data_IF_181807727829
#
_entry.id   IF_181807727829
#
_cell.length_a   1.000
_cell.length_b   1.000
_cell.length_c   1.000
_cell.angle_alpha   90.00
_cell.angle_beta   90.00
_cell.angle_gamma   90.00
#
_symmetry.space_group_name_H-M   'P 1'
#
loop_
_entity.id
_entity.type
_entity.pdbx_description
1 polymer ?
#
# COMPACT_ATOMS: atom_id res chain seq x y z
N UNK A 1 -33.01 5.38 -10.53
CA UNK A 1 -32.09 4.92 -9.02
C UNK A 1 -30.76 5.27 -9.19
N UNK A 2 -30.54 5.50 -7.81
CA UNK A 2 -28.60 5.87 -7.94
C UNK A 2 -28.01 4.88 -7.17
N UNK A 3 -27.27 4.43 -8.51
CA UNK A 3 -26.24 3.53 -8.71
C UNK A 3 -24.80 4.09 -8.17
N UNK A 4 -24.72 4.72 -7.11
CA UNK A 4 -23.65 5.06 -6.13
C UNK A 4 -23.27 4.21 -5.67
N UNK A 5 -22.63 3.02 -6.09
CA UNK A 5 -21.52 2.25 -5.58
C UNK A 5 -20.46 2.91 -5.54
N UNK A 6 -20.04 3.02 -4.21
CA UNK A 6 -18.86 3.98 -4.35
C UNK A 6 -17.08 2.89 -3.95
N UNK A 7 -17.05 2.97 -5.19
CA UNK A 7 -15.98 1.91 -5.33
C UNK A 7 -14.86 2.46 -4.25
N UNK A 8 -14.50 1.62 -3.62
CA UNK A 8 -13.32 2.27 -2.65
C UNK A 8 -12.76 1.09 -2.72
N UNK A 9 -11.55 1.51 -3.32
CA UNK A 9 -10.91 0.43 -3.45
C UNK A 9 -9.60 0.54 -2.62
N UNK A 10 -9.66 -1.05 -2.16
CA UNK A 10 -8.94 -1.46 -0.85
C UNK A 10 -7.61 -1.85 -1.64
N UNK A 11 -6.66 -1.01 -1.74
CA UNK A 11 -5.04 -1.59 -2.34
C UNK A 11 -4.22 -2.59 -0.83
N UNK A 12 -3.65 -3.28 -0.99
CA UNK A 12 -2.67 -3.75 -0.30
C UNK A 12 -3.07 -4.28 1.50
N UNK A 13 -3.10 -5.82 1.40
CA UNK A 13 -2.71 -6.37 2.76
C UNK A 13 -1.60 -7.47 2.69
N UNK A 14 -0.19 -6.47 2.87
CA UNK A 14 0.47 -7.60 2.74
C UNK A 14 0.80 -7.91 4.29
N UNK A 15 0.47 -9.52 4.07
CA UNK A 15 0.77 -10.15 5.84
C UNK A 15 2.12 -10.79 5.25
N UNK A 16 3.43 -10.09 5.36
CA UNK A 16 4.38 -10.59 6.07
C UNK A 16 4.85 -10.95 6.91
N UNK A 17 4.35 -12.28 6.91
CA UNK A 17 4.90 -13.25 7.71
C UNK A 17 6.16 -13.74 7.62
N UNK A 18 7.24 -12.77 7.78
CA UNK A 18 8.83 -13.42 7.27
C UNK A 18 8.94 -13.97 9.03
N UNK A 19 8.68 -15.58 8.83
CA UNK A 19 9.07 -16.35 9.85
C UNK A 19 10.58 -15.54 10.16
N UNK A 20 10.97 -14.90 11.00
CA UNK A 20 12.03 -14.70 11.34
C UNK A 20 12.39 -15.14 12.48
N UNK A 21 13.34 -16.64 12.33
CA UNK A 21 13.84 -17.15 13.87
C UNK A 21 14.87 -15.78 13.84
N UNK A 22 14.89 -16.07 15.54
CA UNK A 22 15.37 -15.00 15.75
C UNK A 22 16.21 -14.09 15.44
N UNK A 23 16.33 -13.09 15.01
CA UNK A 23 17.49 -12.26 14.62
C UNK A 23 17.86 -11.31 15.54
N UNK A 24 18.71 -11.99 16.21
CA UNK A 24 19.76 -10.96 17.55
C UNK A 24 20.46 -10.55 16.66
N UNK A 25 20.36 -8.64 16.60
CA UNK A 25 21.66 -7.58 16.17
C UNK A 25 22.07 -7.15 15.28
N UNK A 26 20.88 -7.29 14.15
CA UNK A 26 21.13 -6.23 12.47
C UNK A 26 20.67 -4.96 13.23
N UNK A 27 22.05 -4.46 13.09
CA UNK A 27 21.79 -2.87 13.00
C UNK A 27 21.27 -2.09 12.33
N UNK A 28 20.57 -1.19 12.53
CA UNK A 28 19.75 -0.16 11.38
C UNK A 28 21.00 0.22 10.46
N UNK A 29 20.19 0.04 9.21
CA UNK A 29 21.25 0.89 7.81
C UNK A 29 21.64 1.98 8.35
N UNK A 30 22.67 2.37 8.03
CA UNK A 30 23.79 3.29 8.96
C UNK A 30 23.44 4.69 7.86
N UNK A 31 22.68 4.21 6.67
CA UNK A 31 22.55 5.54 5.44
C UNK A 31 21.10 6.18 5.93
N UNK A 32 20.15 5.09 5.72
CA UNK A 32 18.67 5.14 5.93
C UNK A 32 18.07 4.34 7.10
N UNK A 33 18.55 3.72 7.87
CA UNK A 33 17.69 3.06 9.39
C UNK A 33 17.06 4.13 9.95
N UNK A 34 16.07 3.90 10.46
CA UNK A 34 14.69 4.73 11.64
C UNK A 34 15.76 4.64 12.51
N UNK A 35 15.79 5.83 13.39
CA UNK A 35 16.47 6.39 14.75
C UNK A 35 15.61 6.52 15.81
N UNK A 36 15.29 6.05 16.22
CA UNK A 36 14.31 6.32 17.14
C UNK A 36 14.34 7.40 18.43
N UNK A 37 13.43 8.62 18.99
CA UNK A 37 13.90 9.12 20.13
C UNK A 37 12.54 8.62 21.12
N UNK A 38 12.50 7.88 21.87
CA UNK A 38 11.15 7.68 22.24
C UNK A 38 10.55 8.58 23.58
N UNK A 39 9.29 9.06 23.04
CA UNK A 39 8.59 10.46 23.20
C UNK A 39 8.54 11.71 22.15
N UNK A 40 9.30 11.26 21.20
CA UNK A 40 9.44 11.96 20.16
C UNK A 40 7.67 12.11 19.29
N UNK A 41 7.51 13.22 18.88
CA UNK A 41 6.00 13.43 18.01
C UNK A 41 6.42 13.80 16.77
N UNK A 42 5.71 14.00 15.63
CA UNK A 42 5.63 14.22 14.38
C UNK A 42 4.34 14.24 13.63
N UNK A 43 4.51 14.82 12.81
CA UNK A 43 3.30 14.74 11.73
C UNK A 43 3.08 14.43 10.24
N UNK A 44 2.59 13.31 9.76
CA UNK A 44 2.75 13.48 8.33
C UNK A 44 1.51 14.03 7.63
N UNK A 45 1.36 14.36 6.48
CA UNK A 45 0.24 14.50 5.63
C UNK A 45 0.39 13.86 4.48
N UNK A 46 -0.64 13.18 4.28
CA UNK A 46 -0.91 12.38 3.20
C UNK A 46 -1.75 12.74 2.03
N UNK A 47 -1.69 12.79 0.83
CA UNK A 47 -2.22 13.44 -0.62
C UNK A 47 -2.30 12.31 -0.99
N UNK A 48 -4.02 12.25 -1.85
CA UNK A 48 -3.88 11.25 -2.80
C UNK A 48 -4.56 11.96 -3.85
N UNK A 49 -4.66 11.59 -5.24
CA UNK A 49 -4.83 11.84 -6.46
C UNK A 49 -5.49 10.77 -7.44
N UNK A 50 -6.32 10.06 -7.45
CA UNK A 50 -7.17 9.13 -8.37
C UNK A 50 -7.27 9.16 -9.44
N UNK A 51 -6.99 8.60 -10.02
CA UNK A 51 -8.02 8.50 -11.87
C UNK A 51 -8.54 7.36 -12.15
N UNK A 52 -9.81 7.45 -12.87
CA UNK A 52 -10.59 6.25 -13.24
C UNK A 52 -10.53 6.45 -14.67
N UNK A 53 -10.12 5.98 -15.63
CA UNK A 53 -9.84 5.77 -17.08
C UNK A 53 -9.83 7.17 -17.96
N UNK A 54 -8.74 7.52 -17.18
CA UNK A 54 -8.00 8.71 -16.88
C UNK A 54 -8.34 10.17 -16.27
N UNK A 55 -9.30 10.17 -15.83
CA UNK A 55 -10.72 11.50 -15.40
C UNK A 55 -10.27 11.23 -14.08
N UNK A 56 -9.44 12.61 -13.22
CA UNK A 56 -9.79 12.77 -11.69
C UNK A 56 -10.78 12.84 -11.38
N UNK A 57 -11.06 11.31 -10.45
CA UNK A 57 -11.83 10.90 -9.62
C UNK A 57 -12.15 11.26 -8.01
N UNK A 58 -10.71 10.83 -7.57
CA UNK A 58 -11.07 11.55 -6.22
C UNK A 58 -9.16 12.05 -6.10
N UNK A 59 -9.81 13.05 -5.12
CA UNK A 59 -8.45 13.80 -4.29
C UNK A 59 -8.57 13.71 -2.68
N UNK A 60 -7.90 13.18 -2.12
CA UNK A 60 -7.82 13.70 -0.74
C UNK A 60 -6.63 13.84 0.37
N UNK A 61 -7.01 13.97 1.34
CA UNK A 61 -5.39 14.68 2.12
C UNK A 61 -5.90 14.00 3.78
N UNK A 62 -4.92 13.60 4.29
CA UNK A 62 -4.93 12.79 5.41
C UNK A 62 -4.11 13.41 6.17
N UNK A 63 -4.11 13.73 7.15
CA UNK A 63 -2.91 13.76 8.43
C UNK A 63 -3.12 13.35 9.36
N UNK A 64 -2.11 12.26 9.76
CA UNK A 64 -1.64 11.99 10.77
C UNK A 64 -0.64 12.39 11.77
N UNK A 65 -0.88 12.01 13.53
CA UNK A 65 0.43 12.24 14.20
C UNK A 65 1.03 10.55 14.56
N UNK A 66 2.27 10.73 14.63
CA UNK A 66 3.37 9.72 15.12
C UNK A 66 4.13 10.31 16.31
N UNK A 67 4.07 9.05 17.17
CA UNK A 67 4.19 8.89 18.44
C UNK A 67 5.12 7.85 18.98
N UNK A 68 6.32 8.15 19.20
CA UNK A 68 7.45 7.26 19.25
C UNK A 68 7.30 6.95 20.63
N UNK A 69 7.00 5.54 20.77
CA UNK A 69 7.01 4.57 22.03
C UNK A 69 7.82 3.44 21.83
N UNK A 70 8.00 2.43 22.95
CA UNK A 70 8.86 1.34 23.01
C UNK A 70 7.62 0.02 23.37
N UNK A 71 7.70 -0.56 23.25
CA UNK A 71 7.21 -1.85 23.85
C UNK A 71 7.58 -2.41 24.70
N UNK A 72 7.41 -3.28 25.69
CA UNK A 72 7.48 -4.30 27.21
C UNK A 72 9.33 -4.89 26.99
N UNK A 73 9.72 -5.00 25.44
CA UNK A 73 10.75 -5.61 25.41
C UNK A 73 12.20 -4.76 24.62
N UNK A 74 11.88 -3.07 25.02
CA UNK A 74 12.14 -2.18 24.28
C UNK A 74 12.63 -1.98 22.94
N UNK A 75 11.75 -2.88 22.41
CA UNK A 75 11.65 -2.40 20.47
C UNK A 75 10.83 -1.14 20.30
N UNK A 76 11.25 -0.02 19.57
CA UNK A 76 10.86 0.94 19.44
C UNK A 76 9.85 0.91 18.05
N UNK A 77 8.64 1.61 18.18
CA UNK A 77 7.96 1.77 17.29
C UNK A 77 7.21 3.82 17.12
N UNK A 78 6.65 3.73 16.05
CA UNK A 78 5.78 5.17 15.59
C UNK A 78 4.47 4.89 15.96
N UNK A 79 3.59 4.85 16.88
CA UNK A 79 2.42 4.88 17.31
C UNK A 79 1.56 5.88 16.49
N UNK A 80 0.25 5.62 15.79
CA UNK A 80 0.21 6.28 14.42
C UNK A 80 -1.12 6.79 14.93
N UNK A 81 -1.46 8.37 15.34
CA UNK A 81 -2.83 8.74 15.31
C UNK A 81 -3.30 9.61 14.08
N UNK A 82 -4.59 9.43 13.65
CA UNK A 82 -5.10 9.88 12.58
C UNK A 82 -5.65 11.12 13.04
N UNK A 83 -5.66 12.24 12.64
CA UNK A 83 -5.97 13.56 13.04
C UNK A 83 -7.25 14.03 11.89
N UNK A 84 -6.58 13.67 10.66
CA UNK A 84 -8.00 14.41 9.72
C UNK A 84 -8.12 13.83 8.49
N UNK A 85 -8.88 13.86 8.22
CA UNK A 85 -9.55 13.54 6.28
C UNK A 85 -10.35 13.78 5.75
N UNK A 86 -9.44 14.59 4.51
CA UNK A 86 -10.81 15.42 3.89
C UNK A 86 -10.35 14.87 2.33
N UNK A 87 -11.71 14.83 1.68
CA UNK A 87 -11.98 14.30 0.30
C UNK A 87 -12.99 14.59 -0.50
N UNK A 88 -12.52 14.51 -1.82
CA UNK A 88 -13.34 15.36 -2.94
C UNK A 88 -13.31 14.27 -4.19
N UNK A 89 -14.68 14.56 -4.46
CA UNK A 89 -15.33 13.24 -5.58
C UNK A 89 -15.22 14.07 -6.67
N UNK A 90 -14.50 13.67 -7.82
CA UNK A 90 -15.34 14.05 -9.05
C UNK A 90 -15.56 15.65 -9.12
N UNK A 91 -14.31 16.70 -8.40
CA UNK A 91 -14.37 18.13 -8.43
C UNK A 91 -14.95 18.56 -7.37
N UNK A 92 -16.31 17.79 -6.75
CA UNK A 92 -17.17 18.24 -5.98
C UNK A 92 -16.77 18.44 -4.76
N UNK A 93 -17.39 19.40 -3.99
CA UNK A 93 -16.93 20.59 -3.00
C UNK A 93 -16.41 19.09 -1.80
N UNK A 94 -15.59 19.43 -1.61
CA UNK A 94 -14.26 18.45 -0.56
C UNK A 94 -15.33 18.77 1.51
N UNK A 95 -15.64 17.00 1.43
CA UNK A 95 -16.70 16.72 2.66
C UNK A 95 -15.23 16.11 3.15
N UNK A 96 -15.34 16.78 4.66
CA UNK A 96 -14.69 16.72 5.77
C UNK A 96 -15.27 15.35 6.42
N UNK A 97 -14.04 14.63 6.74
CA UNK A 97 -14.27 13.06 7.29
C UNK A 97 -13.46 13.23 8.74
N UNK A 98 -13.12 14.20 9.06
CA UNK A 98 -12.16 14.14 10.37
C UNK A 98 -12.74 13.19 11.53
N UNK A 99 -13.93 13.08 11.76
CA UNK A 99 -14.86 12.38 12.40
C UNK A 99 -14.26 10.80 12.71
N UNK A 100 -14.40 10.20 11.09
CA UNK A 100 -13.64 8.95 11.27
C UNK A 100 -12.29 8.90 11.22
N UNK A 101 -11.34 9.90 10.69
CA UNK A 101 -9.86 9.70 10.82
C UNK A 101 -9.74 9.39 12.96
N UNK A 102 -10.69 10.37 13.67
CA UNK A 102 -10.72 9.81 14.92
C UNK A 102 -11.13 9.03 15.18
N UNK A 103 -11.83 8.26 15.03
CA UNK A 103 -12.40 6.64 15.66
C UNK A 103 -11.08 5.69 14.93
N UNK A 104 -10.26 5.89 14.50
CA UNK A 104 -9.36 4.93 13.74
C UNK A 104 -8.76 4.60 15.10
N UNK A 105 -8.67 3.61 16.10
CA UNK A 105 -7.91 2.94 16.49
C UNK A 105 -6.04 3.28 16.49
N UNK A 106 -5.44 3.93 17.28
CA UNK A 106 -4.14 3.87 17.04
C UNK A 106 -3.36 2.71 16.84
N UNK A 107 -2.78 2.61 16.09
CA UNK A 107 -1.55 1.45 15.90
C UNK A 107 -0.23 2.03 15.54
N UNK A 108 0.40 0.61 15.28
CA UNK A 108 1.80 0.39 15.33
C UNK A 108 2.86 0.44 13.98
N UNK A 109 3.72 0.97 13.76
CA UNK A 109 4.75 0.06 12.83
C UNK A 109 6.41 0.25 13.35
N UNK A 110 7.02 -0.26 13.06
CA UNK A 110 8.26 -0.10 13.00
C UNK A 110 9.18 -0.38 12.08
N UNK A 111 10.20 0.33 11.79
CA UNK A 111 11.44 0.35 11.18
C UNK A 111 12.48 -0.35 11.94
N UNK A 112 12.35 -0.63 13.04
CA UNK A 112 13.74 -1.33 13.89
C UNK A 112 13.58 -2.94 13.09
N UNK A 113 14.80 -3.50 13.28
CA UNK A 113 14.88 -4.34 12.64
C UNK A 113 14.09 -5.83 13.46
N UNK A 114 14.08 -5.54 14.20
CA UNK A 114 12.90 -7.00 15.48
C UNK A 114 11.23 -6.10 15.40
N UNK A 115 11.25 -5.05 14.86
CA UNK A 115 10.12 -4.43 14.40
C UNK A 115 9.36 -5.08 13.29
N UNK A 116 8.38 -4.80 13.40
CA UNK A 116 6.99 -5.46 11.82
C UNK A 116 6.01 -3.64 11.54
N UNK A 117 5.84 -3.90 10.19
CA UNK A 117 4.95 -2.79 9.28
C UNK A 117 3.76 -3.68 9.43
N UNK A 118 3.28 -4.00 10.50
CA UNK A 118 1.38 -4.68 10.02
C UNK A 118 0.47 -3.66 9.89
N UNK A 119 -0.41 -4.42 8.62
CA UNK A 119 -1.72 -3.10 8.92
C UNK A 119 -2.58 -3.42 10.05
N UNK A 120 -2.81 -2.34 10.37
CA UNK A 120 -4.01 -2.57 11.71
C UNK A 120 -5.46 -3.31 11.36
N UNK A 121 -5.95 -3.84 11.66
CA UNK A 121 -7.25 -3.83 11.68
C UNK A 121 -8.48 -3.24 11.08
N UNK A 122 -8.68 -2.85 9.79
CA UNK A 122 -9.19 -1.73 9.67
C UNK A 122 -11.09 -1.93 9.61
N UNK A 123 -11.70 -1.26 11.09
CA UNK A 123 -12.15 -0.88 11.43
C UNK A 123 -13.42 0.33 10.96
N UNK A 124 -12.84 1.18 10.54
CA UNK A 124 -13.38 2.40 9.75
C UNK A 124 -13.05 2.34 8.52
N UNK A 125 -14.33 1.64 7.43
CA UNK A 125 -13.73 1.24 6.56
C UNK A 125 -13.52 2.56 5.03
N UNK A 126 -14.21 3.80 6.14
CA UNK A 126 -13.98 5.42 5.53
C UNK A 126 -12.32 6.06 5.40
N UNK A 127 -11.81 4.98 6.16
CA UNK A 127 -10.25 5.53 6.29
C UNK A 127 -9.05 4.28 5.95
N UNK A 128 -9.62 2.90 5.19
CA UNK A 128 -8.88 2.24 4.47
C UNK A 128 -8.37 2.56 3.70
N UNK A 129 -8.42 3.04 2.51
CA UNK A 129 -7.37 4.00 1.57
C UNK A 129 -6.32 4.64 2.22
N UNK A 130 -6.16 5.41 3.10
CA UNK A 130 -5.50 6.58 3.70
C UNK A 130 -4.42 5.69 4.89
N UNK A 131 -4.65 4.58 5.52
CA UNK A 131 -4.08 4.05 6.52
C UNK A 131 -3.32 2.80 5.17
N UNK A 132 -4.01 1.90 4.46
CA UNK A 132 -3.19 1.10 3.46
C UNK A 132 -1.82 1.70 2.62
N UNK A 133 -2.56 2.98 2.29
CA UNK A 133 -1.62 3.80 1.33
C UNK A 133 -0.47 4.93 2.14
N UNK A 134 -0.78 5.10 3.07
CA UNK A 134 0.40 5.74 4.54
C UNK A 134 1.69 3.95 4.92
N UNK A 135 0.73 3.21 5.33
CA UNK A 135 1.83 2.24 5.47
C UNK A 135 2.25 1.49 4.41
N UNK A 136 2.30 1.65 3.33
CA UNK A 136 2.84 1.04 1.92
C UNK A 136 4.21 1.81 2.24
N UNK A 137 4.34 3.16 2.25
CA UNK A 137 5.45 4.43 2.14
C UNK A 137 6.60 3.34 2.93
N UNK A 138 5.99 2.88 4.40
CA UNK A 138 6.67 2.75 5.19
C UNK A 138 7.36 1.08 4.95
N UNK A 139 6.39 0.31 4.15
CA UNK A 139 6.66 -0.78 3.55
C UNK A 139 8.14 -1.03 2.95
N UNK A 140 8.17 0.28 1.63
CA UNK A 140 9.14 0.69 0.80
C UNK A 140 10.14 0.71 1.10
N UNK A 141 10.48 1.51 2.61
CA UNK A 141 11.39 1.77 3.11
C UNK A 141 12.47 0.73 4.56
N UNK A 142 11.01 -0.39 4.72
CA UNK A 142 11.70 -1.31 5.80
C UNK A 142 12.73 -2.33 5.74
N UNK A 143 13.01 -1.98 7.00
CA UNK A 143 14.64 -3.26 6.65
C UNK A 143 14.26 -5.06 7.18
N UNK A 144 12.89 -4.99 6.18
CA UNK A 144 12.76 -6.64 6.79
C UNK A 144 12.85 -7.15 5.36
N UNK A 145 13.31 -6.78 4.52
CA UNK A 145 14.29 -7.56 3.17
C UNK A 145 15.58 -7.51 3.27
N UNK A 146 15.90 -8.94 3.42
CA UNK A 146 17.74 -9.35 3.60
C UNK A 146 18.25 -8.57 2.08
N UNK A 147 19.57 -7.83 2.85
CA UNK A 147 20.04 -7.40 2.24
C UNK A 147 19.91 -5.72 1.88
N UNK A 148 19.13 -5.31 2.54
CA UNK A 148 18.54 -3.95 2.79
C UNK A 148 20.01 -3.45 3.32
N UNK A 149 20.66 -3.69 4.76
CA UNK A 149 21.54 -3.10 5.37
C UNK A 149 22.85 -2.96 4.71
N UNK A 150 23.28 -4.18 3.36
CA UNK A 150 24.14 -3.73 2.46
C UNK A 150 24.56 -2.46 1.37
N UNK A 151 22.47 -1.63 1.22
CA UNK A 151 22.78 -1.12 0.67
C UNK A 151 22.88 0.35 1.31
N UNK A 152 24.11 1.41 0.77
CA UNK A 152 24.56 2.29 1.44
C UNK A 152 24.96 3.50 0.35
N UNK A 153 25.41 3.01 -0.59
CA UNK A 153 25.47 4.03 -1.93
C UNK A 153 24.74 4.39 -2.89
N UNK A 154 25.11 5.24 -3.80
CA UNK A 154 24.24 6.05 -5.08
C UNK A 154 24.57 4.71 -5.62
N UNK A 155 23.49 3.74 -6.27
CA UNK A 155 23.62 3.00 -7.48
C UNK A 155 23.49 1.91 -6.85
N UNK A 156 23.35 1.40 -5.85
CA UNK A 156 22.93 0.04 -4.58
C UNK A 156 21.66 -0.40 -5.10
N UNK A 157 21.49 -1.49 -5.35
CA UNK A 157 20.31 -2.21 -6.17
C UNK A 157 19.93 -3.45 -5.66
N UNK A 158 19.04 -3.53 -4.80
CA UNK A 158 18.23 -5.00 -4.28
C UNK A 158 17.28 -5.36 -4.98
N UNK A 159 16.94 -6.76 -5.48
CA UNK A 159 15.82 -7.56 -5.85
C UNK A 159 15.52 -8.94 -4.92
N UNK A 160 14.31 -8.22 -4.41
CA UNK A 160 13.84 -9.60 -3.74
C UNK A 160 13.42 -10.75 -4.25
N UNK A 161 14.20 -11.66 -3.78
CA UNK A 161 14.51 -12.72 -4.79
C UNK A 161 13.26 -13.79 -4.44
N UNK A 162 11.89 -13.48 -4.36
CA UNK A 162 10.94 -14.26 -4.45
C UNK A 162 9.63 -13.19 -3.95
N UNK A 163 8.49 -13.88 -4.59
CA UNK A 163 6.98 -13.19 -5.14
C UNK A 163 6.78 -12.38 -3.87
N UNK A 164 6.17 -11.32 -3.88
CA UNK A 164 5.50 -10.78 -2.64
C UNK A 164 3.90 -11.01 -3.31
N UNK A 165 3.48 -11.91 -2.04
CA UNK A 165 1.58 -11.60 -2.12
C UNK A 165 1.29 -11.31 -1.20
N UNK A 166 0.18 -10.01 -1.36
CA UNK A 166 -0.78 -9.86 -0.89
C UNK A 166 -2.09 -10.37 -0.88
N UNK A 167 -2.69 -10.05 0.77
CA UNK A 167 -3.95 -11.00 0.52
C UNK A 167 -4.57 -9.84 1.30
N UNK A 168 -5.44 -9.12 0.54
CA UNK A 168 -6.72 -8.00 0.90
C UNK A 168 -8.25 -8.04 1.28
N UNK A 169 -8.29 -9.57 1.06
CA UNK A 169 -9.43 -10.08 1.79
C UNK A 169 -10.33 -10.17 3.07
N UNK A 170 -11.40 -9.17 2.92
CA UNK A 170 -11.70 -8.36 3.94
C UNK A 170 -13.34 -9.38 5.17
N UNK A 171 -13.81 -10.53 4.06
CA UNK A 171 -14.83 -11.02 4.15
C UNK A 171 -16.33 -10.63 4.22
N UNK A 172 -16.30 -9.49 3.30
CA UNK A 172 -17.39 -8.67 3.53
C UNK A 172 -17.74 -7.79 2.83
N UNK A 173 -16.69 -6.90 1.97
CA UNK A 173 -17.02 -6.04 1.08
C UNK A 173 -15.83 -6.66 -0.16
N UNK A 174 -14.60 -7.15 0.71
CA UNK A 174 -13.77 -8.08 -0.47
C UNK A 174 -13.82 -9.73 -0.14
N UNK A 175 -14.37 -10.65 -1.01
CA UNK A 175 -14.75 -11.81 -0.49
C UNK A 175 -13.37 -12.97 -0.49
N UNK A 176 -12.53 -11.85 -2.17
CA UNK A 176 -11.61 -12.48 -2.65
C UNK A 176 -10.27 -11.21 -2.91
N UNK A 177 -9.16 -11.12 -2.54
CA UNK A 177 -8.06 -10.11 -2.80
C UNK A 177 -7.33 -10.33 -2.94
N UNK A 178 -6.45 -9.95 -4.10
CA UNK A 178 -4.97 -10.81 -3.62
C UNK A 178 -4.03 -10.53 -5.25
N UNK A 179 -3.07 -10.13 -4.87
CA UNK A 179 -2.33 -9.39 -5.65
C UNK A 179 -0.66 -10.35 -5.94
N UNK A 180 0.37 -10.65 -6.43
CA UNK A 180 1.54 -10.48 -6.29
C UNK A 180 2.68 -9.99 -7.41
N UNK A 181 3.89 -9.87 -6.54
CA UNK A 181 4.51 -8.51 -7.21
C UNK A 181 5.81 -8.85 -7.20
N UNK A 182 6.61 -8.54 -7.80
CA UNK A 182 8.26 -8.87 -7.81
C UNK A 182 8.54 -7.26 -7.03
N UNK A 183 9.16 -7.62 -5.97
CA UNK A 183 9.38 -5.95 -5.22
C UNK A 183 11.20 -5.85 -5.65
N UNK A 184 11.45 -4.70 -5.64
CA UNK A 184 13.17 -4.32 -5.65
C UNK A 184 13.25 -2.84 -5.15
N UNK A 185 14.61 -2.35 -4.96
CA UNK A 185 14.83 -1.33 -4.23
C UNK A 185 16.21 -0.86 -4.97
N UNK A 186 16.51 0.41 -4.99
CA UNK A 186 17.67 1.19 -5.67
C UNK A 186 18.04 2.52 -4.78
N UNK A 187 19.26 3.04 -4.57
CA UNK A 187 19.27 3.90 -3.85
C UNK A 187 19.73 4.95 -5.07
N UNK A 188 19.23 6.38 -5.55
CA UNK A 188 19.23 7.20 -6.42
C UNK A 188 20.08 7.81 -6.11
N UNK A 189 19.82 7.96 -5.19
CA UNK A 189 21.14 9.06 -4.23
C UNK A 189 21.17 9.19 -2.86
N UNK A 190 22.28 9.63 -2.53
CA UNK A 190 23.10 9.93 -1.07
C UNK A 190 23.50 11.22 -0.65
N UNK A 191 23.45 12.27 -0.25
CA UNK A 191 24.17 13.19 -0.19
C UNK A 191 24.63 13.23 1.64
N UNK A 192 24.66 14.14 2.07
CA UNK A 192 25.14 14.92 3.58
C UNK A 192 23.92 14.74 4.39
N UNK A 193 22.84 14.93 3.92
CA UNK A 193 22.01 15.34 4.93
C UNK A 193 20.59 14.03 4.67
N UNK A 194 20.46 13.60 3.34
CA UNK A 194 19.59 12.72 2.85
C UNK A 194 20.07 11.41 1.77
N UNK A 195 19.52 10.52 1.91
CA UNK A 195 18.94 9.34 0.84
C UNK A 195 18.18 9.62 0.38
N UNK A 196 17.77 9.17 -1.38
CA UNK A 196 16.44 8.66 -2.15
C UNK A 196 16.96 7.66 -2.51
N UNK A 197 15.46 7.02 -1.94
CA UNK A 197 15.05 5.30 -2.13
C UNK A 197 13.85 5.50 -3.00
N UNK A 198 14.35 4.22 -4.48
CA UNK A 198 13.50 4.16 -5.19
C UNK A 198 12.64 2.63 -4.74
N UNK A 199 11.81 2.37 -4.88
CA UNK A 199 11.14 1.18 -4.74
C UNK A 199 10.23 0.45 -5.54
N UNK A 200 10.65 -0.58 -6.32
CA UNK A 200 9.49 -0.74 -7.70
C UNK A 200 8.70 -2.70 -7.04
N UNK A 201 7.72 -2.11 -7.36
CA UNK A 201 6.34 -3.54 -7.29
C UNK A 201 5.99 -3.48 -8.51
N UNK A 202 6.32 -4.73 -9.56
CA UNK A 202 5.81 -5.33 -10.50
C UNK A 202 5.19 -6.56 -10.74
N UNK A 203 4.82 -6.56 -12.22
CA UNK A 203 4.09 -7.93 -12.08
C UNK A 203 5.16 -8.92 -12.45
N UNK A 204 5.26 -10.74 -11.90
CA UNK A 204 6.09 -10.86 -12.07
C UNK A 204 6.34 -11.99 -13.63
N UNK A 205 7.02 -12.36 -13.89
CA UNK A 205 7.10 -12.71 -14.92
C UNK A 205 6.19 -14.14 -15.41
N UNK A 206 5.67 -14.67 -14.37
CA UNK A 206 5.19 -15.83 -14.45
C UNK A 206 3.82 -15.96 -13.54
N UNK A 207 2.93 -16.32 -13.60
CA UNK A 207 1.38 -16.83 -13.03
C UNK A 207 2.20 -17.02 -11.56
N UNK A 208 1.08 -16.65 -10.48
CA UNK A 208 1.97 -17.93 -9.37
C UNK A 208 0.39 -17.55 -8.25
N UNK A 209 -0.37 -16.69 -9.26
CA UNK A 209 -1.89 -16.79 -8.32
C UNK A 209 -2.89 -17.78 -8.94
N UNK A 210 -3.02 -18.01 -8.07
CA UNK A 210 -4.49 -19.18 -8.28
C UNK A 210 -5.52 -18.31 -9.04
N UNK A 211 -6.10 -18.21 -10.02
CA UNK A 211 -7.03 -17.96 -11.05
C UNK A 211 -8.61 -17.70 -10.28
N UNK A 212 -8.90 -16.94 -10.52
CA UNK A 212 -10.46 -17.41 -9.71
C UNK A 212 -11.53 -17.77 -11.04
N UNK A 213 -11.54 -17.25 -12.29
CA UNK A 213 -11.78 -17.74 -13.10
C UNK A 213 -10.73 -17.92 -14.39
N UNK A 214 -11.14 -18.71 -15.49
CA UNK A 214 -9.94 -19.65 -16.39
C UNK A 214 -9.69 -18.01 -17.77
N UNK A 215 -10.20 -17.19 -17.65
CA UNK A 215 -9.97 -15.55 -18.55
C UNK A 215 -8.83 -15.14 -18.36
N UNK A 216 -8.61 -15.15 -16.91
CA UNK A 216 -7.05 -14.75 -16.34
C UNK A 216 -6.09 -15.25 -16.32
N UNK A 217 -6.39 -16.03 -17.43
CA UNK A 217 -4.99 -16.94 -18.01
C UNK A 217 -4.63 -16.12 -19.08
N UNK A 218 -5.30 -15.27 -19.49
CA UNK A 218 -5.60 -14.22 -20.55
C UNK A 218 -4.88 -13.12 -20.31
N UNK A 219 -3.48 -12.71 -20.21
CA UNK A 219 -2.92 -11.28 -20.02
C UNK A 219 -4.08 -10.02 -20.49
N UNK A 220 -4.62 -9.22 -19.56
CA UNK A 220 -5.35 -8.04 -19.64
C UNK A 220 -4.45 -7.00 -20.54
N UNK A 221 -3.12 -6.91 -20.00
CA UNK A 221 -1.86 -6.01 -20.71
C UNK A 221 -1.08 -6.81 -22.00
N UNK A 222 -1.06 -6.94 -23.11
CA UNK A 222 0.16 -7.91 -23.48
C UNK A 222 1.52 -7.49 -23.15
N UNK A 223 2.12 -9.44 -22.62
CA UNK A 223 3.20 -9.37 -22.16
C UNK A 223 3.45 -9.44 -20.93
N UNK A 224 2.60 -9.06 -20.18
CA UNK A 224 2.38 -9.17 -18.72
C UNK A 224 1.35 -10.36 -18.39
N UNK A 225 1.59 -11.05 -16.93
CA UNK A 225 0.62 -12.03 -16.65
C UNK A 225 -0.28 -10.66 -15.62
N UNK A 226 -1.23 -11.76 -15.82
CA UNK A 226 -2.42 -10.89 -14.45
C UNK A 226 -1.85 -11.01 -12.88
N UNK A 227 -1.55 -10.54 -12.36
CA UNK A 227 -1.11 -10.45 -11.30
C UNK A 227 -1.88 -9.51 -9.81
N UNK A 228 -3.09 -8.96 -10.46
CA UNK A 228 -4.01 -8.48 -9.37
C UNK A 228 -5.55 -9.43 -9.24
N UNK A 229 -6.20 -9.76 -8.58
CA UNK A 229 -7.51 -10.16 -9.01
C UNK A 229 -8.51 -9.74 -7.74
N UNK A 230 -9.63 -9.72 -7.66
CA UNK A 230 -10.16 -9.37 -6.14
C UNK A 230 -12.01 -9.60 -6.92
N UNK A 231 -12.45 -10.21 -6.03
CA UNK A 231 -14.52 -10.53 -5.96
C UNK A 231 -15.06 -9.45 -5.46
N UNK A 232 -15.69 -8.93 -5.33
CA UNK A 232 -16.86 -8.52 -4.46
C UNK A 232 -18.14 -8.74 -4.52
N UNK A 233 -18.92 -8.77 -3.16
CA UNK A 233 -20.56 -8.75 -3.69
C UNK A 233 -21.02 -7.83 -4.42
N UNK A 234 -21.72 -8.02 -5.13
CA UNK A 234 -22.62 -7.04 -5.54
C UNK A 234 -24.35 -7.24 -4.89
N UNK A 235 -25.33 -6.77 -5.83
CA UNK A 235 -26.82 -6.82 -5.44
C UNK A 235 -27.14 -8.54 -5.89
N UNK A 236 -28.47 -8.97 -4.96
CA UNK A 236 -29.23 -9.97 -5.02
C UNK A 236 -28.57 -11.31 -5.44
N UNK A 237 -27.00 -11.29 -4.58
CA UNK A 237 -26.16 -12.49 -4.37
C UNK A 237 -25.55 -12.70 -5.72
N UNK A 238 -25.40 -11.85 -6.39
CA UNK A 238 -24.59 -11.78 -7.67
C UNK A 238 -22.81 -11.52 -7.16
N UNK A 239 -22.00 -11.21 -8.35
CA UNK A 239 -20.42 -10.69 -7.66
C UNK A 239 -19.68 -9.62 -8.59
N UNK A 240 -18.80 -9.34 -8.47
CA UNK A 240 -18.16 -8.22 -9.31
C UNK A 240 -16.73 -8.64 -9.25
N UNK A 241 -16.04 -9.46 -10.30
CA UNK A 241 -14.66 -9.69 -10.35
C UNK A 241 -13.73 -8.75 -11.03
N UNK A 242 -13.03 -8.38 -10.62
CA UNK A 242 -11.71 -7.76 -11.24
C UNK A 242 -10.61 -8.13 -11.02
N UNK A 243 -10.07 -8.29 -12.35
CA UNK A 243 -8.18 -8.95 -12.68
C UNK A 243 -7.62 -8.21 -13.50
N UNK A 244 -6.37 -8.52 -13.57
CA UNK A 244 -5.18 -7.46 -14.36
C UNK A 244 -3.78 -7.19 -13.89
N UNK A 245 -3.37 -6.28 -14.48
CA UNK A 245 -2.05 -5.90 -13.91
C UNK A 245 -1.99 -4.73 -12.95
N UNK A 246 -1.63 -4.78 -11.84
CA UNK A 246 -1.48 -4.09 -11.45
C UNK A 246 0.50 -3.41 -10.75
N UNK A 247 0.93 -2.11 -10.97
CA UNK A 247 2.49 -2.07 -10.94
C UNK A 247 2.07 -0.68 -9.84
N UNK A 248 3.34 -0.60 -8.56
CA UNK A 248 3.84 0.85 -8.50
C UNK A 248 5.07 1.35 -8.22
N UNK A 249 5.54 2.16 -8.35
CA UNK A 249 6.77 2.77 -7.47
C UNK A 249 6.32 3.82 -6.71
N UNK A 250 7.56 3.51 -5.66
CA UNK A 250 7.60 4.65 -4.46
C UNK A 250 9.16 5.49 -4.67
N UNK A 251 8.82 6.39 -4.60
CA UNK A 251 10.02 7.50 -4.30
C UNK A 251 10.07 8.00 -2.89
N UNK A 252 11.03 7.42 -2.11
CA UNK A 252 11.23 8.30 -0.67
C UNK A 252 12.41 9.07 -0.72
N UNK A 253 12.57 10.60 0.18
CA UNK A 253 13.66 10.70 0.59
C UNK A 253 13.78 10.97 2.29
N UNK A 254 14.42 10.33 2.61
CA UNK A 254 14.22 9.90 4.55
C UNK A 254 15.67 10.63 4.77
N UNK A 255 15.69 11.46 5.98
CA UNK A 255 16.96 11.79 6.30
C UNK A 255 17.27 11.25 7.29
N UNK A 256 19.08 11.63 7.12
CA UNK A 256 20.08 10.84 7.71
C UNK A 256 20.10 10.66 9.13
N UNK A 257 19.82 11.94 9.56
CA UNK A 257 19.89 12.04 10.90
C UNK A 257 19.08 11.00 11.55
N UNK A 258 17.78 10.52 11.76
CA UNK A 258 16.90 9.64 12.39
C UNK A 258 15.93 8.74 11.16
N UNK A 259 16.28 8.86 9.90
CA UNK A 259 15.65 7.69 9.02
C UNK A 259 14.04 8.04 8.92
N UNK A 260 13.79 9.28 9.34
CA UNK A 260 12.12 9.71 8.93
C UNK A 260 12.08 9.86 7.30
N UNK A 261 11.08 9.60 6.80
CA UNK A 261 10.73 9.84 5.83
C UNK A 261 10.73 11.28 5.33
N UNK A 262 10.94 12.69 4.76
CA UNK A 262 10.81 13.79 4.59
C UNK A 262 10.01 13.71 3.76
N UNK A 263 9.84 13.25 2.52
CA UNK A 263 8.90 13.03 1.25
C UNK A 263 8.99 12.02 0.72
N UNK A 264 7.74 11.38 0.39
CA UNK A 264 7.24 10.34 -0.29
C UNK A 264 6.66 10.60 -1.52
N UNK A 265 6.59 9.91 -2.69
CA UNK A 265 5.86 10.01 -3.70
C UNK A 265 5.59 8.54 -4.63
N UNK A 266 4.48 8.04 -4.72
CA UNK A 266 3.98 6.95 -5.17
C UNK A 266 3.04 7.06 -6.66
N UNK A 267 3.51 6.40 -7.48
CA UNK A 267 2.49 6.01 -8.63
C UNK A 267 2.23 4.88 -8.72
N UNK A 268 0.93 4.63 -8.77
CA UNK A 268 0.17 2.97 -8.53
C UNK A 268 -0.58 3.46 -9.67
N UNK A 269 -0.12 2.43 -11.07
CA UNK A 269 -1.24 2.03 -12.02
C UNK A 269 -1.72 0.85 -12.27
N UNK A 270 -3.81 0.41 -12.37
CA UNK A 270 -3.74 -0.49 -12.15
C UNK A 270 -4.86 -0.42 -13.76
N UNK A 271 -4.66 -1.92 -14.64
CA UNK A 271 -4.91 -2.04 -16.03
C UNK A 271 -5.73 -3.28 -15.81
N UNK A 272 -7.00 -3.30 -15.45
CA UNK A 272 -8.11 -4.15 -15.37
C UNK A 272 -9.16 -4.87 -16.15
N UNK A 273 -9.79 -5.84 -16.45
CA UNK A 273 -11.36 -6.09 -16.90
C UNK A 273 -11.82 -6.38 -15.32
N UNK A 274 -13.50 -5.58 -15.59
CA UNK A 274 -14.19 -5.77 -14.91
C UNK A 274 -15.40 -6.82 -15.27
N UNK A 275 -15.79 -7.93 -14.34
CA UNK A 275 -16.81 -8.48 -14.74
C UNK A 275 -18.15 -7.56 -13.67
N UNK A 276 -18.99 -7.66 -14.07
CA UNK A 276 -20.25 -6.81 -12.69
C UNK A 276 -21.25 -8.12 -13.14
N UNK A 277 -21.84 -8.37 -12.02
CA UNK A 277 -23.13 -8.89 -11.63
C UNK A 277 -23.25 -10.21 -12.12
N UNK A 278 -21.52 -11.19 -11.94
CA UNK A 278 -21.54 -12.61 -12.09
C UNK A 278 -22.78 -13.44 -11.13
N UNK A 279 -22.89 -14.85 -11.87
CA UNK A 279 -23.46 -15.73 -10.72
C UNK A 279 -22.61 -16.38 -9.49
N UNK A 280 -22.92 -17.18 -8.81
CA UNK A 280 -22.47 -17.87 -7.63
C UNK A 280 -20.88 -18.61 -8.03
N UNK A 281 -20.97 -18.91 -9.30
CA UNK A 281 -19.54 -19.65 -9.79
C UNK A 281 -18.64 -18.73 -10.57
N UNK A 282 -18.87 -17.25 -10.80
CA UNK A 282 -18.32 -16.09 -10.97
C UNK A 282 -18.41 -16.23 -12.22
N UNK A 283 -19.50 -17.06 -13.14
CA UNK A 283 -19.36 -16.86 -14.68
C UNK A 283 -20.99 -15.82 -14.96
N UNK A 284 -21.34 -15.98 -16.41
CA UNK A 284 -22.55 -15.16 -16.83
C UNK A 284 -22.40 -13.65 -16.28
N UNK A 285 -21.34 -12.93 -16.51
CA UNK A 285 -21.25 -11.64 -16.19
C UNK A 285 -22.60 -10.90 -17.31
N UNK A 286 -23.02 -9.55 -16.63
CA UNK A 286 -24.07 -8.60 -17.36
C UNK A 286 -23.39 -8.02 -17.85
N UNK A 287 -22.31 -7.57 -17.81
CA UNK A 287 -21.27 -6.42 -18.58
C UNK A 287 -19.87 -7.20 -18.05
N UNK A 288 -19.05 -7.19 -19.02
CA UNK A 288 -17.00 -6.79 -19.16
C UNK A 288 -17.30 -5.67 -19.73
N UNK A 289 -15.92 -4.97 -19.24
CA UNK A 289 -15.53 -4.12 -19.86
C UNK A 289 -14.33 -3.65 -19.06
N UNK A 290 -12.99 -2.85 -19.78
CA UNK A 290 -12.00 -2.53 -19.28
C UNK A 290 -12.02 -1.16 -18.55
N UNK A 291 -11.11 -1.33 -17.56
CA UNK A 291 -11.24 -0.59 -16.29
C UNK A 291 -9.61 0.06 -15.74
N UNK A 292 -9.23 1.57 -16.33
CA UNK A 292 -7.85 1.36 -15.37
C UNK A 292 -8.20 3.00 -14.25
N UNK A 293 -7.26 2.38 -13.50
CA UNK A 293 -7.38 3.33 -12.48
C UNK A 293 -5.51 3.21 -12.08
N UNK A 294 -5.39 5.16 -12.01
CA UNK A 294 -4.07 5.57 -11.07
C UNK A 294 -3.78 6.07 -10.61
N UNK A 295 -3.40 6.14 -9.62
CA UNK A 295 -3.31 6.78 -8.30
C UNK A 295 -1.75 7.69 -8.50
N UNK A 296 -1.69 8.81 -7.98
CA UNK A 296 -0.83 9.79 -7.09
C UNK A 296 -0.69 9.87 -6.25
N UNK A 297 0.21 9.30 -5.14
CA UNK A 297 0.26 9.69 -3.83
C UNK A 297 1.51 10.56 -3.38
N UNK A 298 1.42 11.44 -2.17
CA UNK A 298 2.77 12.13 -1.70
C UNK A 298 2.51 11.91 -0.31
N UNK A 299 3.51 11.46 0.30
CA UNK A 299 3.90 11.75 1.72
C UNK A 299 4.30 12.76 2.30
N UNK A 300 4.37 14.15 3.40
CA UNK A 300 5.27 15.00 3.36
C UNK A 300 5.06 14.45 5.09
N UNK A 301 6.33 15.05 5.49
CA UNK A 301 6.96 15.52 6.71
C UNK A 301 6.04 16.76 7.19
N UNK A 302 5.68 16.72 8.77
CA UNK A 302 5.20 18.41 8.65
C UNK A 302 5.77 19.13 9.60
#
# INVERSE_FOLDING_TARGET
MNNKALFVFAILWFCFVIKSDAQFGVLPNPVFGRKYTIGETYRYKLILKEYHDDKLAIVSTSVCEMKVVADEKGVPYDEIHWLSNKISYDGQKVKDRSDKALQVKPYRISLDTRGLINLPKIDVWEMTEAIQDFNTFFVAVGPQFPGMDDMTKKGDSLAVGFPVIGNFSNGTTILKGQDALAMGFKIKDVNERYVILSTSFMPLNKPVLAYIVSEMDKPVVPGTVNNFQMVAPADNGLFTIQYGREYFTITNTIRKSDGKIVKGEMFNCINTILMSNCDANYQNPASVKPYSERRLLTIELL
#
